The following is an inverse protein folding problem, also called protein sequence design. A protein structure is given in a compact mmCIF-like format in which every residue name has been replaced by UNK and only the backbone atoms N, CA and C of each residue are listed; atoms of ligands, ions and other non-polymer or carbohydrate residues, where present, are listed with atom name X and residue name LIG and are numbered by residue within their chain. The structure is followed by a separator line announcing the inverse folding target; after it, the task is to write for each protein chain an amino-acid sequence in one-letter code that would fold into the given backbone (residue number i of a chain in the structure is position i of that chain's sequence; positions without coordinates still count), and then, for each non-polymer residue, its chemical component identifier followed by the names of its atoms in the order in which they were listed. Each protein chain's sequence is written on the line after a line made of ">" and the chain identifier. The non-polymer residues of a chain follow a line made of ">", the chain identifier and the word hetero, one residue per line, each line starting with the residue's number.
data_IF_279952343881
#
_entry.id   IF_279952343881
#
_cell.length_a   1.000
_cell.length_b   1.000
_cell.length_c   1.000
_cell.angle_alpha   90.00
_cell.angle_beta   90.00
_cell.angle_gamma   90.00
#
_symmetry.space_group_name_H-M   'P 1'
#
loop_
_entity.id
_entity.type
_entity.pdbx_description
1 polymer ?
#
# COMPACT_ATOMS: atom_id res chain seq x y z
N UNK A 1 -8.90 -16.30 -48.49
CA UNK A 1 -7.80 -15.25 -47.51
C UNK A 1 -7.02 -14.83 -48.84
N UNK A 2 -7.92 -13.34 -49.00
CA UNK A 2 -6.61 -12.51 -50.05
C UNK A 2 -5.35 -12.24 -49.38
N UNK A 3 -4.19 -12.52 -50.27
CA UNK A 3 -2.80 -11.50 -50.11
C UNK A 3 -2.86 -10.31 -49.15
N UNK A 4 -3.34 -9.39 -49.54
CA UNK A 4 -3.63 -8.24 -48.94
C UNK A 4 -4.54 -8.53 -47.13
N UNK A 5 -5.35 -9.36 -46.92
CA UNK A 5 -5.75 -9.43 -45.94
C UNK A 5 -4.35 -10.62 -45.12
N UNK A 6 -3.98 -11.13 -45.59
CA UNK A 6 -2.49 -11.80 -45.39
C UNK A 6 -1.35 -10.97 -44.10
N UNK A 7 -1.21 -9.46 -45.47
CA UNK A 7 -0.23 -8.49 -45.10
C UNK A 7 -0.66 -7.80 -43.85
N UNK A 8 -2.07 -7.50 -44.02
CA UNK A 8 -2.68 -6.59 -42.75
C UNK A 8 -2.45 -7.48 -41.41
N UNK A 9 -3.06 -8.67 -41.60
CA UNK A 9 -2.64 -9.57 -40.16
C UNK A 9 -1.30 -9.22 -39.94
N UNK A 10 -0.24 -9.51 -40.62
CA UNK A 10 0.97 -9.81 -40.33
C UNK A 10 1.54 -8.57 -39.72
N UNK A 11 1.64 -7.27 -40.12
CA UNK A 11 1.56 -6.09 -39.60
C UNK A 11 0.52 -5.45 -38.67
N UNK A 12 -0.12 -5.89 -38.13
CA UNK A 12 -1.18 -6.17 -37.02
C UNK A 12 -0.50 -6.85 -36.02
N UNK A 13 0.03 -8.59 -36.00
CA UNK A 13 0.78 -9.08 -35.28
C UNK A 13 1.98 -8.65 -34.81
N UNK A 14 2.80 -7.90 -35.78
CA UNK A 14 4.29 -7.41 -35.48
C UNK A 14 4.29 -5.60 -34.81
N UNK A 15 2.96 -5.13 -34.80
CA UNK A 15 2.76 -4.30 -34.20
C UNK A 15 2.31 -4.38 -32.11
N UNK A 16 1.36 -5.19 -32.30
CA UNK A 16 1.12 -6.04 -30.90
C UNK A 16 2.33 -6.11 -30.42
N UNK A 17 3.21 -7.40 -30.73
CA UNK A 17 4.47 -7.87 -30.53
C UNK A 17 5.51 -6.58 -29.98
N UNK A 18 5.57 -5.75 -30.41
CA UNK A 18 6.08 -4.34 -29.90
C UNK A 18 5.65 -3.42 -29.74
N UNK A 19 4.43 -3.49 -28.99
CA UNK A 19 3.50 -2.78 -28.15
C UNK A 19 3.76 -3.65 -26.93
N UNK A 20 3.69 -5.06 -26.75
CA UNK A 20 3.92 -6.36 -25.60
C UNK A 20 5.15 -5.81 -25.33
N UNK A 21 6.43 -5.76 -26.06
CA UNK A 21 7.59 -5.47 -25.24
C UNK A 21 7.99 -4.22 -24.88
N UNK A 22 7.30 -3.23 -25.62
CA UNK A 22 7.44 -1.96 -24.73
C UNK A 22 6.62 -1.63 -23.25
N UNK A 23 5.34 -2.41 -23.54
CA UNK A 23 4.96 -2.49 -22.44
C UNK A 23 5.81 -3.18 -21.01
N UNK A 24 6.82 -4.30 -21.48
CA UNK A 24 7.53 -4.88 -20.29
C UNK A 24 8.91 -4.27 -19.81
N UNK A 25 9.49 -3.53 -21.07
CA UNK A 25 10.35 -2.42 -20.74
C UNK A 25 9.67 -1.07 -19.86
N UNK A 26 8.63 -0.67 -20.08
CA UNK A 26 8.04 0.36 -18.45
C UNK A 26 7.74 -0.59 -17.48
N UNK A 27 7.18 -1.44 -17.38
CA UNK A 27 6.87 -2.76 -16.15
C UNK A 27 8.57 -2.35 -15.11
N UNK A 28 9.45 -3.17 -16.03
CA UNK A 28 10.73 -2.79 -15.55
C UNK A 28 11.41 -1.62 -15.10
N UNK A 29 10.97 -0.97 -15.52
CA UNK A 29 11.31 0.63 -15.65
C UNK A 29 10.77 1.06 -13.92
N UNK A 30 9.42 0.82 -13.90
CA UNK A 30 8.65 0.99 -13.09
C UNK A 30 9.07 0.01 -11.79
N UNK A 31 9.61 -0.87 -12.02
CA UNK A 31 10.01 -1.93 -10.30
C UNK A 31 11.38 -1.04 -10.46
N UNK A 32 12.09 -0.75 -11.20
CA UNK A 32 13.33 0.09 -10.43
C UNK A 32 13.45 1.24 -10.09
N UNK A 33 12.26 1.51 -10.64
CA UNK A 33 12.00 3.76 -10.29
C UNK A 33 11.67 2.80 -8.49
N UNK A 34 10.51 2.14 -8.53
CA UNK A 34 10.31 2.11 -7.10
C UNK A 34 11.15 1.47 -5.73
N UNK A 35 12.13 0.35 -6.24
CA UNK A 35 13.04 0.44 -5.67
C UNK A 35 14.40 1.78 -5.56
N UNK A 36 14.42 2.56 -6.39
CA UNK A 36 15.19 3.80 -6.38
C UNK A 36 14.83 4.73 -4.90
N UNK A 37 13.00 4.36 -5.50
CA UNK A 37 12.33 5.34 -4.45
C UNK A 37 12.43 4.79 -2.79
N UNK A 38 12.44 3.77 -2.77
CA UNK A 38 12.24 2.86 -1.17
C UNK A 38 13.77 3.34 -0.92
N UNK A 39 14.58 3.29 -1.47
CA UNK A 39 16.11 3.54 -0.98
C UNK A 39 16.68 4.91 -0.35
N UNK A 40 15.26 5.88 -1.21
CA UNK A 40 15.83 6.94 -0.95
C UNK A 40 14.69 7.16 0.55
N UNK A 41 13.22 7.09 0.13
CA UNK A 41 12.66 6.87 2.00
C UNK A 41 13.26 6.20 3.10
N UNK A 42 14.12 5.41 2.88
CA UNK A 42 15.01 4.41 3.89
C UNK A 42 16.12 5.95 4.32
N UNK A 43 16.78 6.23 3.44
CA UNK A 43 17.87 7.25 4.06
C UNK A 43 17.01 8.71 4.60
N UNK A 44 16.19 9.17 3.84
CA UNK A 44 15.30 10.64 4.45
C UNK A 44 14.69 10.13 5.82
N UNK A 45 14.09 8.66 6.41
CA UNK A 45 13.62 8.21 7.20
C UNK A 45 15.00 7.84 8.58
N UNK A 46 16.07 7.44 8.07
CA UNK A 46 17.12 7.90 8.98
C UNK A 46 17.46 9.36 9.42
N UNK A 47 17.13 10.03 8.88
CA UNK A 47 17.72 11.82 8.61
C UNK A 47 16.55 12.01 9.53
N UNK A 48 14.95 11.47 10.19
CA UNK A 48 14.14 11.89 10.67
C UNK A 48 13.17 12.97 9.47
N UNK A 49 12.90 12.48 8.23
CA UNK A 49 12.44 13.02 7.65
C UNK A 49 11.09 11.95 7.44
N UNK A 50 9.84 12.33 6.57
CA UNK A 50 8.69 11.58 6.81
C UNK A 50 8.04 11.83 4.92
N UNK A 51 8.72 12.60 4.14
CA UNK A 51 8.37 12.63 3.04
C UNK A 51 9.60 12.58 2.10
N UNK A 52 9.64 12.23 1.01
CA UNK A 52 10.55 12.89 -0.46
C UNK A 52 9.61 13.17 -1.39
N UNK A 53 10.39 13.59 -2.06
CA UNK A 53 10.13 14.19 -3.87
C UNK A 53 11.30 13.40 -4.66
N UNK A 54 10.99 13.22 -5.52
CA UNK A 54 12.12 13.13 -7.12
C UNK A 54 11.36 13.20 -8.11
N UNK A 55 12.47 13.65 -8.90
CA UNK A 55 11.49 13.81 -10.47
C UNK A 55 12.51 12.48 -11.20
N UNK A 56 11.19 11.44 -11.81
CA UNK A 56 11.80 10.23 -12.29
C UNK A 56 11.33 10.67 -14.04
N UNK A 57 12.81 10.22 -14.68
CA UNK A 57 12.93 10.53 -16.25
C UNK A 57 12.47 9.03 -16.65
N UNK A 58 11.88 8.94 -18.07
CA UNK A 58 11.36 7.72 -18.65
C UNK A 58 11.49 7.97 -20.17
N UNK A 59 12.24 7.52 -21.14
CA UNK A 59 12.55 7.30 -22.67
C UNK A 59 10.85 6.89 -22.64
N UNK A 60 10.12 7.82 -23.34
CA UNK A 60 8.42 7.92 -23.64
C UNK A 60 8.21 7.89 -24.90
N UNK A 61 8.90 7.52 -25.55
CA UNK A 61 8.66 7.40 -27.26
C UNK A 61 7.67 6.42 -27.25
N UNK A 62 6.40 6.21 -26.70
CA UNK A 62 5.48 5.36 -26.31
C UNK A 62 4.33 5.16 -27.60
N UNK A 63 4.26 4.30 -27.84
CA UNK A 63 3.26 3.74 -28.96
C UNK A 63 2.00 4.77 -28.36
N UNK A 64 1.19 4.76 -29.43
CA UNK A 64 -0.41 4.95 -28.67
C UNK A 64 -0.93 4.62 -27.40
N UNK A 65 -0.57 3.09 -27.77
CA UNK A 65 -1.27 2.30 -27.05
C UNK A 65 -0.80 1.96 -25.47
N UNK A 66 0.49 2.86 -25.34
CA UNK A 66 1.18 2.45 -23.99
C UNK A 66 1.34 4.01 -23.13
N UNK A 67 0.69 4.69 -23.77
CA UNK A 67 0.70 6.33 -23.52
C UNK A 67 0.19 6.25 -21.97
N UNK A 68 1.13 7.39 -21.17
CA UNK A 68 0.72 7.24 -19.94
C UNK A 68 0.99 5.71 -18.69
N UNK A 69 1.17 4.56 -19.59
CA UNK A 69 1.02 3.33 -19.06
C UNK A 69 2.36 3.45 -17.36
N UNK A 70 3.70 4.18 -18.04
CA UNK A 70 4.53 4.32 -17.43
C UNK A 70 3.80 5.14 -15.49
N UNK A 71 3.27 6.30 -15.90
CA UNK A 71 2.58 6.98 -14.98
C UNK A 71 1.60 5.98 -14.19
N UNK A 72 1.29 5.66 -14.76
CA UNK A 72 0.30 4.30 -13.75
C UNK A 72 0.57 3.41 -13.18
N UNK A 73 1.02 2.52 -13.84
CA UNK A 73 2.40 1.29 -12.92
C UNK A 73 3.02 2.45 -12.03
N UNK A 74 3.92 3.07 -12.35
CA UNK A 74 4.29 3.83 -10.59
C UNK A 74 3.63 4.32 -9.74
N UNK A 75 2.68 4.80 -10.39
CA UNK A 75 1.35 5.22 -9.15
C UNK A 75 0.47 4.59 -8.50
N UNK A 76 0.59 2.93 -9.26
CA UNK A 76 -0.09 1.84 -8.82
C UNK A 76 0.91 0.85 -7.63
N UNK A 77 2.20 0.95 -8.07
CA UNK A 77 3.31 0.12 -7.13
C UNK A 77 3.36 1.15 -6.47
N UNK A 78 3.45 2.39 -5.76
CA UNK A 78 3.33 3.06 -4.85
C UNK A 78 2.50 3.44 -3.87
N UNK A 79 1.34 3.19 -4.46
CA UNK A 79 0.05 3.29 -3.56
C UNK A 79 -0.05 1.74 -2.63
N UNK A 80 0.46 0.83 -3.66
CA UNK A 80 0.62 -0.14 -2.61
C UNK A 80 1.59 -0.28 -1.45
N UNK A 81 2.52 0.53 -1.29
CA UNK A 81 3.20 1.09 -0.05
C UNK A 81 2.96 1.31 1.10
N UNK A 82 1.45 1.86 1.02
CA UNK A 82 1.09 2.17 2.50
C UNK A 82 1.54 3.53 3.27
N UNK A 83 1.84 4.71 1.82
CA UNK A 83 1.65 6.02 2.01
C UNK A 83 0.58 6.64 2.21
N UNK A 84 0.52 7.23 3.22
CA UNK A 84 -0.75 8.25 3.24
C UNK A 84 -0.50 9.50 2.31
N UNK A 85 0.53 9.38 1.66
CA UNK A 85 0.29 10.94 0.29
C UNK A 85 1.04 10.01 -0.65
N UNK A 86 0.61 9.84 -2.26
CA UNK A 86 1.35 9.59 -2.98
C UNK A 86 0.80 10.20 -4.08
N UNK A 87 1.73 11.19 -5.04
CA UNK A 87 1.52 11.97 -6.06
C UNK A 87 2.33 11.54 -7.03
N UNK A 88 2.10 11.52 -8.24
CA UNK A 88 2.77 11.34 -9.66
C UNK A 88 2.22 12.21 -11.03
N UNK A 89 2.92 13.52 -10.88
CA UNK A 89 2.29 14.20 -11.43
C UNK A 89 3.41 14.48 -12.75
N UNK A 90 2.81 14.88 -13.94
CA UNK A 90 4.16 15.39 -15.15
C UNK A 90 4.66 16.30 -14.11
N UNK A 91 6.42 16.33 -14.48
CA UNK A 91 7.23 17.73 -14.22
C UNK A 91 7.07 18.59 -14.65
N UNK A 92 7.43 19.70 -14.19
CA UNK A 92 7.31 21.37 -14.31
C UNK A 92 7.90 21.50 -15.72
N UNK A 93 7.88 22.46 -16.40
CA UNK A 93 8.95 23.06 -17.64
C UNK A 93 10.32 23.35 -16.78
N UNK A 94 10.38 23.46 -15.82
CA UNK A 94 11.72 23.78 -15.10
C UNK A 94 12.44 22.59 -14.57
N UNK A 95 11.53 21.48 -14.35
CA UNK A 95 12.61 20.12 -14.04
C UNK A 95 12.88 19.59 -15.71
N UNK A 96 12.24 19.44 -16.55
CA UNK A 96 12.51 19.29 -18.01
C UNK A 96 13.67 19.78 -19.21
N UNK A 97 14.35 20.91 -18.55
CA UNK A 97 15.25 21.47 -19.04
C UNK A 97 16.39 20.55 -20.35
N UNK A 98 16.68 19.69 -19.20
CA UNK A 98 17.65 18.76 -19.52
C UNK A 98 17.21 17.51 -20.51
N UNK A 99 15.63 17.55 -20.79
CA UNK A 99 15.25 16.24 -21.25
C UNK A 99 15.54 16.12 -22.81
N UNK A 100 15.97 14.67 -23.43
CA UNK A 100 16.00 14.80 -24.45
C UNK A 100 14.56 14.54 -24.98
N UNK A 101 14.56 15.10 -26.56
CA UNK A 101 13.38 14.60 -27.44
C UNK A 101 13.33 13.00 -27.08
N UNK A 102 11.26 12.84 -26.86
CA UNK A 102 10.96 12.04 -26.59
C UNK A 102 10.96 11.45 -24.62
N UNK A 103 11.50 11.88 -23.99
CA UNK A 103 11.59 11.94 -23.20
C UNK A 103 10.40 11.92 -22.04
N UNK A 104 9.57 11.72 -21.29
CA UNK A 104 8.96 12.04 -20.23
C UNK A 104 9.36 12.37 -18.75
N UNK A 105 8.76 12.73 -18.01
CA UNK A 105 9.16 13.01 -16.76
C UNK A 105 8.31 12.84 -16.09
N UNK A 106 8.20 12.64 -14.23
CA UNK A 106 7.23 12.41 -13.48
C UNK A 106 7.76 13.13 -12.10
N UNK A 107 7.30 13.91 -11.67
CA UNK A 107 7.42 14.56 -10.15
C UNK A 107 6.67 13.60 -9.29
N UNK A 108 7.49 12.66 -8.30
CA UNK A 108 6.75 11.56 -7.46
C UNK A 108 6.93 12.31 -5.80
N UNK A 109 5.75 12.63 -5.49
CA UNK A 109 6.08 12.71 -4.27
C UNK A 109 5.30 12.02 -3.16
N UNK A 110 5.84 11.40 -2.33
CA UNK A 110 5.25 10.49 -1.46
C UNK A 110 5.65 10.88 0.68
N UNK A 111 4.54 10.72 1.12
CA UNK A 111 4.91 10.60 2.54
C UNK A 111 4.29 9.32 3.53
N UNK A 112 5.19 8.93 4.33
CA UNK A 112 4.43 8.26 5.32
C UNK A 112 4.33 9.27 6.86
N UNK A 113 3.93 10.45 6.66
CA UNK A 113 3.61 11.06 7.83
C UNK A 113 2.42 10.52 8.15
N UNK A 114 2.24 10.22 9.92
CA UNK A 114 1.69 9.57 10.39
C UNK A 114 1.09 8.04 10.24
N UNK A 115 1.81 7.78 9.47
CA UNK A 115 1.29 5.72 9.18
C UNK A 115 1.33 5.17 10.11
N UNK A 116 2.54 5.43 11.07
CA UNK A 116 2.27 4.80 12.51
C UNK A 116 1.19 5.24 13.35
N UNK A 117 0.34 6.01 13.29
CA UNK A 117 -0.77 6.28 13.71
C UNK A 117 -2.42 5.68 12.93
N UNK A 118 -1.90 6.04 12.11
CA UNK A 118 -2.95 5.04 10.72
C UNK A 118 -2.70 3.38 11.09
N UNK A 119 -1.64 2.94 11.14
CA UNK A 119 -1.42 1.13 11.81
C UNK A 119 -2.41 1.17 12.74
N UNK A 120 -2.48 2.22 13.83
CA UNK A 120 -3.73 2.22 14.98
C UNK A 120 -4.75 2.31 14.95
N UNK A 121 -4.92 3.23 13.41
CA UNK A 121 -6.43 4.29 13.36
C UNK A 121 -7.28 4.00 12.26
N UNK A 122 -6.88 3.17 11.03
CA UNK A 122 -7.05 3.16 9.58
C UNK A 122 -6.58 2.22 9.04
N UNK A 123 -7.84 1.23 9.49
CA UNK A 123 -8.62 0.34 8.09
C UNK A 123 -9.92 0.82 8.13
N UNK A 124 -9.30 1.92 6.99
CA UNK A 124 -10.70 2.61 5.96
C UNK A 124 -11.05 2.36 4.63
N UNK A 125 -11.25 0.86 4.64
CA UNK A 125 -12.32 -0.01 3.67
C UNK A 125 -13.78 0.97 3.40
N UNK A 126 -14.47 0.86 2.68
CA UNK A 126 -15.77 1.40 2.96
C UNK A 126 -16.61 0.76 3.88
N UNK A 127 -17.14 0.93 4.98
CA UNK A 127 -18.14 0.44 5.86
C UNK A 127 -18.55 -1.14 5.44
N UNK A 128 -17.91 -1.92 5.16
CA UNK A 128 -18.31 -3.37 5.64
C UNK A 128 -18.70 -3.43 6.78
N UNK A 129 -19.21 -3.58 7.21
CA UNK A 129 -20.26 -3.98 8.99
C UNK A 129 -18.94 -4.84 9.34
N UNK A 130 -17.47 -3.66 9.84
CA UNK A 130 -17.17 -4.40 11.14
C UNK A 130 -18.14 -5.64 11.87
N UNK A 131 -18.16 -7.01 12.20
CA UNK A 131 -18.48 -7.75 12.59
C UNK A 131 -18.17 -6.74 14.47
N UNK A 132 -19.51 -6.52 15.08
CA UNK A 132 -19.62 -5.85 15.94
C UNK A 132 -18.82 -6.97 17.15
N UNK A 133 -18.24 -6.84 17.60
CA UNK A 133 -17.49 -8.19 18.75
C UNK A 133 -18.05 -8.21 19.34
N UNK A 134 -18.60 -9.57 19.89
CA UNK A 134 -19.60 -9.90 20.97
C UNK A 134 -19.90 -9.54 22.25
N UNK A 135 -21.10 -8.85 22.23
CA UNK A 135 -21.18 -8.04 23.78
C UNK A 135 -21.38 -9.03 24.66
N UNK A 136 -20.62 -9.05 25.50
CA UNK A 136 -20.95 -10.09 26.92
C UNK A 136 -20.67 -8.98 28.13
N UNK A 137 -21.16 -9.69 29.45
CA UNK A 137 -20.66 -9.24 30.54
C UNK A 137 -19.27 -9.83 30.66
N UNK A 138 -18.18 -8.62 30.92
CA UNK A 138 -17.55 -8.68 31.39
C UNK A 138 -16.61 -9.32 32.74
N UNK A 139 -16.21 -10.48 33.14
CA UNK A 139 -15.79 -11.23 34.68
C UNK A 139 -15.12 -10.29 35.09
N UNK A 140 -14.50 -9.46 34.96
CA UNK A 140 -14.13 -8.36 35.79
C UNK A 140 -14.55 -7.01 36.66
N UNK A 141 -14.91 -6.54 35.68
CA UNK A 141 -15.79 -5.11 35.69
C UNK A 141 -17.25 -5.46 35.86
N UNK A 142 -17.72 -6.54 35.03
CA UNK A 142 -18.96 -7.33 35.47
C UNK A 142 -20.07 -5.86 34.30
N UNK A 143 -19.59 -5.28 33.89
CA UNK A 143 -20.31 -4.68 32.83
C UNK A 143 -20.24 -5.17 31.19
N UNK A 144 -21.37 -4.88 30.73
CA UNK A 144 -21.54 -5.45 29.47
C UNK A 144 -21.01 -4.60 28.53
N UNK A 145 -19.93 -5.49 27.66
CA UNK A 145 -18.91 -4.41 26.87
C UNK A 145 -18.37 -5.72 25.66
N UNK A 146 -17.71 -4.94 24.73
CA UNK A 146 -16.91 -5.54 23.68
C UNK A 146 -15.95 -6.49 24.52
N UNK A 147 -16.51 -7.85 23.94
CA UNK A 147 -15.20 -9.02 25.02
C UNK A 147 -14.41 -9.10 23.48
N UNK A 148 -13.12 -9.58 23.67
CA UNK A 148 -11.86 -9.79 23.92
C UNK A 148 -11.77 -11.14 23.98
N UNK A 149 -10.51 -12.09 22.99
CA UNK A 149 -9.99 -13.09 23.91
C UNK A 149 -8.62 -12.75 23.87
N UNK A 150 -8.19 -13.56 24.55
CA UNK A 150 -6.68 -13.49 25.01
C UNK A 150 -6.01 -14.95 24.42
N UNK A 151 -4.79 -14.69 23.97
CA UNK A 151 -4.00 -15.62 23.22
C UNK A 151 -2.64 -15.87 24.14
N UNK A 152 -2.38 -17.13 24.46
CA UNK A 152 -2.62 -18.69 23.86
C UNK A 152 -3.48 -19.07 24.74
N UNK A 153 -4.04 -18.42 25.64
CA UNK A 153 -4.97 -19.11 26.79
C UNK A 153 -6.45 -19.25 26.49
N UNK A 154 -6.77 -18.60 25.74
CA UNK A 154 -8.47 -18.28 25.20
C UNK A 154 -9.48 -17.70 25.94
N UNK A 155 -9.24 -17.46 27.21
CA UNK A 155 -9.75 -16.20 28.29
C UNK A 155 -10.32 -15.17 27.79
N UNK A 156 -11.56 -14.69 28.08
CA UNK A 156 -12.23 -13.36 27.51
C UNK A 156 -12.71 -12.78 28.72
N UNK A 157 -12.21 -11.17 27.97
CA UNK A 157 -12.73 -9.98 29.33
C UNK A 157 -12.81 -8.74 28.47
N UNK A 158 -13.14 -7.53 28.69
CA UNK A 158 -13.65 -6.75 27.94
C UNK A 158 -12.06 -5.83 27.46
N UNK A 159 -11.79 -5.09 26.19
CA UNK A 159 -10.56 -4.44 25.87
C UNK A 159 -10.47 -3.16 26.93
N UNK A 160 -11.18 -2.83 28.24
CA UNK A 160 -10.49 -1.76 28.55
C UNK A 160 -10.33 -2.21 30.00
N UNK A 161 -10.65 -3.61 30.77
CA UNK A 161 -10.03 -4.63 31.87
C UNK A 161 -8.69 -4.85 31.22
N UNK A 162 -8.50 -5.26 30.19
CA UNK A 162 -7.23 -5.99 29.59
C UNK A 162 -6.25 -4.49 28.90
N UNK A 163 -6.66 -2.83 29.11
CA UNK A 163 -5.57 -2.04 28.84
C UNK A 163 -5.24 -1.77 30.52
N UNK A 164 -6.04 -1.95 31.60
CA UNK A 164 -5.51 -1.54 32.60
C UNK A 164 -4.46 -2.25 33.06
N UNK A 165 -4.38 -3.78 33.11
CA UNK A 165 -4.12 -5.13 33.27
C UNK A 165 -2.59 -4.85 32.67
N UNK A 166 -2.30 -4.51 31.54
CA UNK A 166 -1.72 -4.87 30.78
C UNK A 166 -0.25 -4.07 30.82
N UNK A 167 -0.84 -2.47 31.96
CA UNK A 167 0.12 -1.81 32.25
C UNK A 167 0.68 -1.63 33.77
N UNK A 168 0.08 -2.86 34.11
CA UNK A 168 1.05 -4.08 35.47
C UNK A 168 1.60 -5.15 34.89
N UNK A 169 0.82 -5.81 34.19
CA UNK A 169 1.38 -7.11 33.49
C UNK A 169 0.95 -7.91 32.43
N UNK A 170 1.96 -8.53 31.65
CA UNK A 170 1.16 -9.05 30.11
C UNK A 170 0.80 -10.46 30.22
N UNK A 171 -0.03 -11.22 31.99
CA UNK A 171 0.06 -11.90 32.14
C UNK A 171 -1.73 -11.86 32.42
N UNK A 172 -2.40 -13.02 31.57
CA UNK A 172 -3.80 -12.96 31.42
C UNK A 172 -4.06 -13.14 33.40
N UNK A 173 -5.31 -12.77 33.78
CA UNK A 173 -5.93 -12.43 34.92
C UNK A 173 -6.52 -13.65 35.43
N UNK A 174 -7.14 -14.50 34.77
CA UNK A 174 -7.72 -15.88 35.27
C UNK A 174 -6.51 -16.96 35.27
N UNK A 175 -5.33 -17.02 34.46
CA UNK A 175 -4.46 -18.20 34.10
C UNK A 175 -3.21 -18.14 34.25
N UNK A 176 -3.14 -17.18 34.54
CA UNK A 176 -1.56 -15.78 34.30
C UNK A 176 -0.50 -16.32 33.83
N UNK A 177 -1.03 -17.09 32.42
CA UNK A 177 0.11 -17.28 31.00
C UNK A 177 -0.06 -16.44 30.68
N UNK A 178 1.12 -15.58 29.81
CA UNK A 178 1.51 -14.70 29.26
C UNK A 178 0.74 -14.63 28.02
N UNK A 179 0.46 -13.24 27.72
CA UNK A 179 -0.59 -13.00 26.44
C UNK A 179 0.10 -12.65 25.36
N UNK A 180 0.39 -13.48 24.51
CA UNK A 180 1.10 -12.94 23.09
C UNK A 180 0.46 -12.36 22.36
N UNK A 181 -1.15 -12.28 22.01
CA UNK A 181 -1.81 -11.39 21.39
C UNK A 181 -3.73 -11.29 21.76
N UNK A 182 -4.32 -10.34 21.23
CA UNK A 182 -5.47 -10.00 21.55
C UNK A 182 -6.51 -10.11 20.62
N UNK A 183 -7.36 -10.56 20.62
CA UNK A 183 -8.63 -10.79 19.25
C UNK A 183 -9.76 -10.30 19.53
N UNK A 184 -10.54 -9.76 18.90
CA UNK A 184 -12.17 -9.89 18.97
C UNK A 184 -13.16 -11.04 19.15
N UNK A 185 -14.06 -11.10 20.03
CA UNK A 185 -14.48 -12.66 20.16
C UNK A 185 -15.30 -12.33 19.26
N UNK A 186 -15.06 -13.34 18.18
CA UNK A 186 -15.90 -13.79 16.80
C UNK A 186 -16.72 -15.18 17.45
N UNK A 187 -17.43 -15.08 18.66
CA UNK A 187 -18.45 -16.07 19.07
C UNK A 187 -19.50 -16.13 18.21
N UNK A 188 -19.47 -17.52 17.30
CA UNK A 188 -20.72 -17.31 16.49
C UNK A 188 -21.63 -18.36 17.48
N UNK A 189 -23.16 -17.70 17.55
CA UNK A 189 -24.06 -17.52 18.68
C UNK A 189 -25.15 -18.52 18.14
#
# INVERSE_FOLDING_TARGET
>A
MTFAQSLARKADDFEKKLEAQEALEIQAWAAEMLDRIKERCIRASAQGHYDYSCVTTVCEEARKGNRGLAKKLLDQHLRGLGFNRVSVAAASPADISHLRPGEVCFRTEVSWKLVSRIAISTTAEPAAKRLKGYLGRCQLCEENRSMIALAPCGHVLCGECRQKQARRDQKCPFCRQVVVCVTEGLFLS
#
